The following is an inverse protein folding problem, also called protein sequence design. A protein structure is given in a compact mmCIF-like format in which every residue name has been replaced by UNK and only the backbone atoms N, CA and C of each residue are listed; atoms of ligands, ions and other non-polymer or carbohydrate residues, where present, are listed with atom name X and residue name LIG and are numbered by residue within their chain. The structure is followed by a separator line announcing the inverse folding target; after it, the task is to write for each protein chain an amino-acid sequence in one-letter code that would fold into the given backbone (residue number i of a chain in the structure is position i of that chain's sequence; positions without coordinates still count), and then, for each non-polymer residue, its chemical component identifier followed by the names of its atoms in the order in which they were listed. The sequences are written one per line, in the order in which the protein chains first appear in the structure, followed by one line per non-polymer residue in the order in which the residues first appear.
data_IF_597522572839
#
_entry.id   IF_597522572839
#
_cell.length_a   1.000
_cell.length_b   1.000
_cell.length_c   1.000
_cell.angle_alpha   90.00
_cell.angle_beta   90.00
_cell.angle_gamma   90.00
#
_symmetry.space_group_name_H-M   'P 1'
#
loop_
_entity.id
_entity.type
_entity.pdbx_description
1 polymer ?
#
# COMPACT_ATOMS: atom_id res chain seq x y z
N UNK A 1 -9.72 45.59 29.01
CA UNK A 1 -9.54 45.15 27.54
C UNK A 1 -10.42 43.68 27.76
N UNK A 2 -10.00 43.12 28.50
CA UNK A 2 -11.15 41.42 28.35
C UNK A 2 -12.56 41.35 28.19
N UNK A 3 -13.11 42.19 28.85
CA UNK A 3 -14.58 42.34 28.97
C UNK A 3 -14.92 42.93 26.92
N UNK A 4 -14.45 43.86 26.50
CA UNK A 4 -14.51 44.80 25.14
C UNK A 4 -14.40 43.43 24.61
N UNK A 5 -13.08 42.69 24.30
CA UNK A 5 -13.14 40.87 23.10
C UNK A 5 -14.09 40.41 24.02
N UNK A 6 -14.69 39.97 24.80
CA UNK A 6 -15.71 39.31 24.78
C UNK A 6 -17.27 39.58 24.65
N UNK A 7 -17.47 41.13 24.33
CA UNK A 7 -18.51 41.68 23.89
C UNK A 7 -18.82 41.84 22.38
N UNK A 8 -17.38 41.30 21.96
CA UNK A 8 -17.24 41.90 20.31
C UNK A 8 -17.60 40.32 20.01
N UNK A 9 -16.59 39.21 20.69
CA UNK A 9 -16.78 37.87 20.00
C UNK A 9 -18.65 37.63 19.90
N UNK A 10 -19.48 37.72 21.12
CA UNK A 10 -20.66 37.61 21.22
C UNK A 10 -21.44 38.66 20.13
N UNK A 11 -21.17 39.22 19.61
CA UNK A 11 -21.41 40.28 18.37
C UNK A 11 -21.61 39.76 17.30
N UNK A 12 -20.26 38.78 17.20
CA UNK A 12 -19.69 38.70 15.83
C UNK A 12 -20.76 36.57 15.61
N UNK A 13 -20.78 36.06 16.88
CA UNK A 13 -21.82 34.56 16.46
C UNK A 13 -23.22 34.91 16.29
N UNK A 14 -23.78 36.22 16.57
CA UNK A 14 -25.41 36.53 16.77
C UNK A 14 -25.41 36.93 14.68
N UNK A 15 -24.29 36.81 14.02
CA UNK A 15 -24.54 36.87 12.75
C UNK A 15 -23.69 35.85 12.07
N UNK A 16 -23.02 34.99 12.47
CA UNK A 16 -22.65 33.93 11.61
C UNK A 16 -23.52 32.88 11.47
N UNK A 17 -24.10 32.68 10.52
CA UNK A 17 -24.91 31.14 9.69
C UNK A 17 -24.19 30.61 10.06
N UNK A 18 -25.51 29.27 10.25
CA UNK A 18 -25.07 27.42 11.10
C UNK A 18 -24.17 27.08 10.51
N UNK A 19 -23.69 27.82 9.44
CA UNK A 19 -22.23 26.71 8.55
C UNK A 19 -21.04 27.06 8.81
N UNK A 20 -20.65 28.57 9.01
CA UNK A 20 -19.79 29.44 9.58
C UNK A 20 -19.80 29.09 10.99
N UNK A 21 -20.47 28.73 11.72
CA UNK A 21 -20.68 28.62 13.48
C UNK A 21 -20.05 27.12 13.41
N UNK A 22 -20.53 26.16 12.43
CA UNK A 22 -19.86 24.95 12.75
C UNK A 22 -18.58 24.56 12.23
N UNK A 23 -17.98 25.46 11.24
CA UNK A 23 -16.38 25.66 10.80
C UNK A 23 -15.69 26.52 11.99
N UNK A 24 -16.31 27.21 12.63
CA UNK A 24 -15.27 28.28 13.59
C UNK A 24 -15.56 27.52 14.51
N UNK A 25 -16.05 26.83 15.59
CA UNK A 25 -16.31 26.46 16.78
C UNK A 25 -15.22 24.89 16.63
N UNK A 26 -13.97 24.95 17.33
CA UNK A 26 -13.22 23.55 17.52
C UNK A 26 -13.97 22.42 17.70
N UNK A 27 -13.68 21.33 16.95
CA UNK A 27 -14.07 20.13 16.97
C UNK A 27 -13.39 19.37 18.23
N UNK A 28 -14.09 18.79 19.63
CA UNK A 28 -14.03 18.43 20.54
C UNK A 28 -13.41 16.86 20.71
N UNK A 29 -14.09 16.27 20.15
CA UNK A 29 -13.51 14.63 19.66
C UNK A 29 -12.72 14.48 18.29
N UNK A 30 -11.69 14.40 18.39
CA UNK A 30 -10.59 14.18 17.05
C UNK A 30 -10.11 12.24 17.27
N UNK A 31 -10.11 11.91 18.24
CA UNK A 31 -9.40 10.46 18.85
C UNK A 31 -9.80 9.66 17.43
N UNK A 32 -10.81 9.32 17.05
CA UNK A 32 -11.38 8.52 15.73
C UNK A 32 -10.18 8.84 14.32
N UNK A 33 -10.54 10.08 14.16
CA UNK A 33 -10.37 10.71 13.44
C UNK A 33 -7.87 10.43 13.18
N UNK A 34 -7.91 10.56 13.83
CA UNK A 34 -6.72 10.47 14.90
C UNK A 34 -5.89 8.92 14.66
N UNK A 35 -6.91 8.22 15.14
CA UNK A 35 -6.27 6.60 15.27
C UNK A 35 -6.52 6.19 13.64
N UNK A 36 -7.52 6.30 13.12
CA UNK A 36 -7.67 5.92 11.76
C UNK A 36 -6.58 6.40 10.57
N UNK A 37 -5.93 7.51 10.68
CA UNK A 37 -4.73 8.43 9.88
C UNK A 37 -3.53 6.89 9.98
N UNK A 38 -3.33 6.77 11.98
CA UNK A 38 -2.76 6.45 12.57
C UNK A 38 -2.75 4.94 11.92
N UNK A 39 -3.68 3.98 11.88
CA UNK A 39 -3.72 3.10 11.50
C UNK A 39 -3.39 2.80 9.21
N UNK A 40 -3.43 4.26 9.13
CA UNK A 40 -3.31 3.71 7.73
C UNK A 40 -1.93 3.83 6.98
N UNK A 41 -1.24 5.24 8.12
CA UNK A 41 0.18 5.20 8.31
C UNK A 41 0.67 3.89 8.39
N UNK A 42 0.82 3.08 9.71
CA UNK A 42 0.99 1.96 9.86
C UNK A 42 1.48 0.67 8.79
N UNK A 43 -0.33 0.59 7.88
CA UNK A 43 -0.26 -0.07 6.99
C UNK A 43 0.98 0.24 6.15
N UNK A 44 0.88 1.34 5.68
CA UNK A 44 1.48 1.85 4.34
C UNK A 44 2.72 1.63 4.62
N UNK A 45 3.42 1.88 6.08
CA UNK A 45 5.22 2.10 6.83
C UNK A 45 5.00 0.57 6.20
N UNK A 46 4.22 -0.66 7.35
CA UNK A 46 4.65 -1.94 6.82
C UNK A 46 4.43 -2.32 5.37
N UNK A 47 3.45 -2.09 4.94
CA UNK A 47 3.85 -2.18 3.58
C UNK A 47 5.31 -2.16 2.48
N UNK A 48 5.40 -0.45 2.83
CA UNK A 48 6.97 -0.08 2.22
C UNK A 48 7.77 -0.86 2.73
N UNK A 49 8.30 -1.37 4.43
CA UNK A 49 8.80 -2.56 4.76
C UNK A 49 9.37 -3.42 4.27
N UNK A 50 7.75 -4.57 3.57
CA UNK A 50 7.94 -5.72 2.90
C UNK A 50 8.87 -5.40 1.81
N UNK A 51 8.38 -4.63 0.83
CA UNK A 51 8.95 -4.30 -0.23
C UNK A 51 10.56 -4.20 0.04
N UNK A 52 11.28 -3.45 0.77
CA UNK A 52 12.62 -3.95 0.93
C UNK A 52 12.77 -4.69 1.37
N UNK A 53 12.40 -5.45 2.12
CA UNK A 53 12.43 -6.95 2.78
C UNK A 53 12.73 -7.66 1.81
N UNK A 54 11.80 -7.39 0.52
CA UNK A 54 11.83 -8.74 -0.78
C UNK A 54 13.00 -8.22 -1.13
N UNK A 55 13.11 -7.04 -1.65
CA UNK A 55 14.60 -6.81 -2.22
C UNK A 55 15.69 -6.99 -1.72
N UNK A 56 16.01 -7.25 -0.47
CA UNK A 56 16.90 -7.82 -0.03
C UNK A 56 16.74 -9.40 0.72
N UNK A 57 15.73 -10.09 -0.55
CA UNK A 57 15.48 -11.51 -0.27
C UNK A 57 15.69 -11.88 1.16
N UNK A 58 14.78 -11.33 2.12
CA UNK A 58 14.85 -11.37 3.34
C UNK A 58 13.40 -12.41 3.71
N UNK A 59 13.69 -13.72 4.66
CA UNK A 59 12.54 -13.48 4.91
C UNK A 59 11.38 -12.89 6.01
N UNK A 60 10.27 -12.96 6.12
CA UNK A 60 9.88 -12.40 7.40
C UNK A 60 8.51 -12.97 7.29
N UNK A 61 7.50 -12.59 8.39
CA UNK A 61 6.36 -12.53 8.92
C UNK A 61 5.81 -11.10 9.34
N UNK A 62 4.94 -10.35 9.22
CA UNK A 62 4.22 -8.66 9.65
C UNK A 62 3.24 -9.26 10.38
N UNK A 63 2.70 -8.71 12.06
CA UNK A 63 1.85 -9.44 12.10
C UNK A 63 1.53 -8.33 12.96
N UNK A 64 -0.03 -7.59 12.33
CA UNK A 64 -0.74 -6.27 12.53
C UNK A 64 -0.95 -6.30 13.75
N UNK A 65 -1.13 -5.53 14.73
CA UNK A 65 -2.14 -5.65 16.00
C UNK A 65 -1.32 -6.79 16.81
N UNK A 66 -0.82 -7.39 17.34
CA UNK A 66 -0.13 -7.97 18.07
C UNK A 66 1.22 -7.76 18.90
N UNK A 67 0.81 -7.46 20.21
CA UNK A 67 2.01 -7.05 21.25
C UNK A 67 2.64 -5.69 20.89
N UNK A 68 2.06 -5.24 19.79
CA UNK A 68 2.79 -3.72 19.30
C UNK A 68 1.80 -3.31 18.23
N UNK A 69 2.09 -2.10 17.46
CA UNK A 69 1.44 -2.13 16.50
C UNK A 69 1.69 -3.01 15.10
N UNK A 70 3.00 -3.67 15.27
CA UNK A 70 3.57 -4.61 14.54
C UNK A 70 4.77 -5.05 14.82
N UNK A 71 4.47 -6.47 14.54
CA UNK A 71 5.43 -7.59 15.29
C UNK A 71 6.29 -7.84 13.88
N UNK A 72 7.53 -7.95 13.83
CA UNK A 72 7.82 -8.45 12.28
C UNK A 72 9.05 -9.62 13.10
N UNK A 73 8.84 -10.87 12.71
CA UNK A 73 9.21 -12.03 12.79
C UNK A 73 10.38 -12.23 11.66
N UNK A 74 11.56 -13.21 11.70
CA UNK A 74 12.33 -13.49 10.25
C UNK A 74 11.81 -15.09 10.14
N UNK A 75 11.11 -15.49 10.13
CA UNK A 75 10.46 -16.77 9.38
C UNK A 75 9.00 -16.80 9.81
N UNK A 76 7.89 -17.68 8.98
CA UNK A 76 6.62 -17.95 9.92
C UNK A 76 6.35 -19.02 10.01
N UNK A 77 7.26 -20.18 10.11
CA UNK A 77 6.88 -21.24 10.59
C UNK A 77 8.03 -21.20 11.78
N UNK A 78 9.48 -20.97 11.85
CA UNK A 78 10.53 -21.65 13.27
C UNK A 78 11.11 -19.93 13.10
N UNK A 79 10.47 -18.94 13.51
CA UNK A 79 11.28 -17.76 14.10
C UNK A 79 12.06 -17.55 14.92
N UNK A 80 12.95 -17.01 14.85
CA UNK A 80 14.75 -16.71 15.73
C UNK A 80 14.92 -15.52 15.91
N UNK A 81 13.90 -14.36 15.58
CA UNK A 81 14.51 -12.83 15.74
C UNK A 81 13.06 -12.49 16.16
N UNK A 82 12.72 -11.18 16.54
CA UNK A 82 11.65 -11.03 16.84
C UNK A 82 11.70 -8.95 16.71
N UNK A 83 11.30 -8.54 16.16
CA UNK A 83 11.03 -6.57 16.15
C UNK A 83 9.99 -6.18 16.21
N UNK A 84 9.77 -5.49 17.98
CA UNK A 84 8.66 -4.81 18.03
C UNK A 84 8.87 -3.43 17.65
N UNK A 85 7.40 -3.03 16.93
CA UNK A 85 7.78 -1.88 16.12
C UNK A 85 6.34 -0.88 16.38
N UNK A 86 6.81 -0.15 17.47
CA UNK A 86 5.91 0.78 17.23
C UNK A 86 6.07 2.29 16.43
N UNK A 87 4.91 2.44 15.96
CA UNK A 87 4.28 3.21 14.90
C UNK A 87 3.77 4.37 15.40
N UNK A 88 4.00 5.79 15.24
CA UNK A 88 3.50 6.70 15.00
C UNK A 88 3.52 8.16 14.65
N UNK A 89 2.01 8.37 14.24
CA UNK A 89 2.16 9.91 13.56
C UNK A 89 2.51 11.31 14.27
N UNK A 90 2.96 11.86 13.77
CA UNK A 90 2.97 13.12 14.27
C UNK A 90 3.22 14.45 13.26
N UNK A 91 2.61 15.67 13.70
CA UNK A 91 2.75 16.65 12.80
C UNK A 91 4.19 17.73 13.27
N UNK A 92 4.40 17.07 14.74
CA UNK A 92 6.11 18.24 15.45
C UNK A 92 6.76 17.49 15.72
N UNK A 93 8.17 17.81 16.10
CA UNK A 93 9.14 16.82 16.18
C UNK A 93 9.09 16.15 17.59
N UNK A 94 9.41 15.27 17.61
CA UNK A 94 9.62 14.36 18.81
C UNK A 94 11.00 14.63 20.09
N UNK A 95 10.55 15.15 21.22
CA UNK A 95 11.13 15.01 22.16
C UNK A 95 11.22 14.45 22.77
N UNK A 96 12.75 13.78 23.73
CA UNK A 96 13.03 13.09 24.81
C UNK A 96 11.60 13.00 26.08
N UNK A 97 10.98 14.17 26.26
CA UNK A 97 10.19 14.46 27.07
C UNK A 97 8.94 13.64 26.47
N UNK A 98 8.48 13.74 25.17
CA UNK A 98 7.56 13.44 24.52
C UNK A 98 7.48 11.32 24.10
N UNK A 99 8.47 11.08 24.24
CA UNK A 99 8.79 9.63 24.26
C UNK A 99 8.14 8.76 25.83
N UNK A 100 9.45 9.61 26.62
CA UNK A 100 9.31 9.41 28.33
C UNK A 100 8.26 9.54 29.06
N UNK A 101 7.33 10.67 28.52
CA UNK A 101 6.55 10.70 29.53
C UNK A 101 5.27 10.23 30.06
N UNK A 102 5.15 9.88 31.40
CA UNK A 102 3.88 9.18 31.66
C UNK A 102 2.94 10.41 31.97
N UNK A 103 1.84 9.91 32.65
CA UNK A 103 0.56 10.58 33.47
C UNK A 103 0.35 9.58 34.02
N UNK A 104 -0.83 10.48 35.31
CA UNK A 104 -1.72 9.35 36.33
C UNK A 104 -2.65 8.39 34.79
N UNK A 105 -3.32 8.85 33.51
CA UNK A 105 -4.14 8.57 32.73
C UNK A 105 -3.51 7.39 32.24
N UNK A 106 -2.24 7.40 31.30
CA UNK A 106 -0.97 7.14 30.85
C UNK A 106 0.10 6.91 31.24
N UNK A 107 0.26 5.75 32.24
CA UNK A 107 1.30 5.64 33.33
C UNK A 107 3.06 5.07 33.06
N UNK A 108 2.59 4.17 31.46
CA UNK A 108 4.05 4.22 30.90
C UNK A 108 3.75 4.72 29.65
N UNK A 109 5.34 5.25 29.32
CA UNK A 109 5.22 5.95 28.11
C UNK A 109 5.63 5.14 27.22
N UNK A 110 5.83 5.68 25.50
CA UNK A 110 6.23 4.90 24.75
C UNK A 110 7.45 3.98 24.62
N UNK A 111 8.18 4.63 25.61
CA UNK A 111 9.90 4.09 25.59
C UNK A 111 9.77 3.02 26.50
N UNK A 112 8.73 3.02 27.69
CA UNK A 112 8.11 2.20 28.49
C UNK A 112 7.29 0.60 27.77
N UNK A 113 6.58 1.20 26.85
CA UNK A 113 6.00 0.15 26.48
C UNK A 113 7.38 -0.76 25.57
N UNK A 114 7.52 -0.33 24.49
CA UNK A 114 8.95 -0.93 23.70
C UNK A 114 9.81 -1.88 24.67
N UNK A 115 10.20 -1.34 26.30
CA UNK A 115 10.92 -2.31 27.20
C UNK A 115 10.26 -2.98 27.81
N UNK A 116 8.71 -2.56 28.18
CA UNK A 116 8.24 -3.98 28.34
C UNK A 116 8.46 -5.44 27.24
N UNK A 117 8.30 -5.42 26.17
CA UNK A 117 8.84 -6.01 25.32
C UNK A 117 10.17 -6.80 25.37
N UNK A 118 11.12 -5.75 25.40
CA UNK A 118 12.48 -6.56 26.34
C UNK A 118 12.58 -6.82 27.29
N UNK A 119 11.96 -6.65 28.32
CA UNK A 119 11.89 -7.70 29.48
C UNK A 119 11.08 -8.72 29.27
N UNK A 120 9.83 -9.13 28.58
CA UNK A 120 9.14 -9.89 28.38
C UNK A 120 9.83 -11.22 27.55
N UNK A 121 10.35 -10.50 26.49
CA UNK A 121 11.20 -11.81 25.51
C UNK A 121 12.78 -11.39 25.65
N UNK A 122 13.20 -11.41 26.44
CA UNK A 122 14.55 -11.08 27.11
C UNK A 122 15.48 -12.14 26.36
N UNK A 123 15.33 -13.43 27.20
CA UNK A 123 15.76 -14.53 26.12
C UNK A 123 15.75 -14.38 24.39
N UNK A 124 15.21 -13.69 24.10
CA UNK A 124 15.21 -14.02 22.80
C UNK A 124 16.03 -12.37 21.72
N UNK A 125 16.70 -11.67 22.85
CA UNK A 125 16.96 -11.07 22.37
C UNK A 125 16.62 -9.69 21.46
N UNK A 126 15.05 -9.42 21.99
CA UNK A 126 14.13 -8.45 21.17
C UNK A 126 15.03 -7.28 20.36
N UNK A 127 14.52 -6.67 19.41
CA UNK A 127 14.76 -5.58 18.70
C UNK A 127 13.74 -4.34 18.71
N UNK A 128 13.30 -3.45 18.95
CA UNK A 128 12.54 -1.82 19.51
C UNK A 128 12.81 -1.07 18.27
N UNK A 129 11.82 -0.83 17.65
CA UNK A 129 11.61 -0.06 16.91
C UNK A 129 10.68 1.13 17.13
N UNK A 130 11.10 2.43 17.07
CA UNK A 130 10.10 3.14 17.01
C UNK A 130 10.11 3.88 15.67
N UNK A 131 8.86 4.12 15.19
CA UNK A 131 9.29 4.92 13.53
C UNK A 131 7.47 5.90 13.65
N UNK A 132 8.06 6.72 12.98
CA UNK A 132 7.17 8.30 13.00
C UNK A 132 7.36 8.95 11.41
N UNK A 133 6.55 9.47 10.90
CA UNK A 133 7.07 10.39 9.90
C UNK A 133 7.45 11.76 10.00
N UNK A 134 7.54 11.89 11.63
CA UNK A 134 7.96 13.24 11.92
C UNK A 134 9.96 13.10 12.32
N UNK A 135 10.28 14.51 12.46
CA UNK A 135 11.63 13.91 13.04
C UNK A 135 11.52 14.13 14.51
N UNK A 136 13.47 14.00 14.56
CA UNK A 136 13.53 14.00 16.14
C UNK A 136 14.49 15.16 16.73
N UNK A 137 14.04 15.58 17.70
CA UNK A 137 14.95 16.82 18.30
C UNK A 137 15.28 15.70 19.74
N UNK A 138 16.30 15.14 19.39
CA UNK A 138 17.24 14.39 20.23
C UNK A 138 18.94 14.42 20.07
N UNK A 139 19.22 14.78 18.98
CA UNK A 139 20.73 14.80 18.70
C UNK A 139 21.17 16.16 17.87
N UNK A 140 21.87 16.99 17.79
CA UNK A 140 22.40 17.91 16.63
C UNK A 140 23.00 17.02 15.54
N UNK A 141 24.11 15.73 15.84
CA UNK A 141 24.53 15.51 15.25
C UNK A 141 23.59 14.26 14.29
N UNK A 142 22.45 14.22 14.48
CA UNK A 142 21.52 13.37 13.93
C UNK A 142 20.70 14.66 12.69
N UNK A 143 21.13 15.56 12.65
CA UNK A 143 20.32 16.75 12.27
C UNK A 143 20.34 16.15 10.54
N UNK A 144 20.00 14.92 9.98
CA UNK A 144 19.88 14.70 8.45
C UNK A 144 19.31 12.99 9.17
N UNK A 145 19.84 11.96 9.57
CA UNK A 145 19.76 10.35 9.67
C UNK A 145 18.45 10.51 9.78
N UNK A 146 17.87 9.45 9.16
CA UNK A 146 16.75 8.57 9.20
C UNK A 146 16.47 7.60 10.28
N UNK A 147 17.72 7.18 10.61
CA UNK A 147 17.73 5.65 11.46
C UNK A 147 19.06 5.94 12.49
N UNK A 148 18.77 5.99 13.55
CA UNK A 148 19.92 5.85 14.76
C UNK A 148 19.05 5.46 16.02
N UNK A 149 20.34 4.55 16.91
CA UNK A 149 20.36 3.75 18.20
C UNK A 149 19.82 4.95 19.26
N UNK A 150 19.02 4.33 19.86
CA UNK A 150 18.45 5.03 21.52
C UNK A 150 19.63 5.34 22.45
N UNK A 151 21.06 4.34 22.37
CA UNK A 151 22.49 4.83 22.87
C UNK A 151 23.19 5.92 22.09
N UNK A 152 22.64 6.64 20.98
CA UNK A 152 23.39 7.44 19.99
C UNK A 152 22.65 8.79 20.04
N UNK A 153 21.63 8.94 21.33
CA UNK A 153 21.38 10.27 21.65
C UNK A 153 21.90 10.80 22.19
N UNK A 154 21.31 12.25 22.42
CA UNK A 154 22.25 13.15 23.90
C UNK A 154 22.34 12.21 25.32
N UNK A 155 23.49 12.37 25.72
CA UNK A 155 23.64 11.95 27.12
C UNK A 155 22.16 11.83 28.69
N UNK A 156 21.92 13.36 27.92
CA UNK A 156 20.90 13.53 29.49
C UNK A 156 20.23 12.71 28.89
N UNK A 157 19.44 12.90 27.63
CA UNK A 157 18.20 11.96 27.10
C UNK A 157 18.36 10.79 27.35
N UNK A 158 19.45 9.88 27.21
CA UNK A 158 19.55 8.28 27.52
C UNK A 158 19.37 8.46 28.76
N UNK A 159 20.02 9.10 30.01
CA UNK A 159 19.97 9.52 31.09
C UNK A 159 17.84 9.25 31.17
N UNK A 160 17.50 10.24 30.93
CA UNK A 160 16.18 10.17 31.39
C UNK A 160 15.34 9.00 30.76
N UNK A 161 15.86 8.09 29.50
CA UNK A 161 14.83 7.35 29.00
C UNK A 161 15.47 5.84 30.40
N UNK A 162 16.74 5.98 30.39
CA UNK A 162 17.11 4.49 31.37
C UNK A 162 16.15 4.87 32.91
N UNK A 163 15.73 6.71 33.46
CA UNK A 163 14.95 6.48 34.50
C UNK A 163 13.54 6.67 33.92
N UNK A 164 13.16 6.62 32.91
CA UNK A 164 11.64 6.37 32.35
C UNK A 164 11.02 4.69 32.79
N UNK A 165 12.35 4.10 31.69
CA UNK A 165 12.03 2.61 31.81
C UNK A 165 12.14 1.87 32.98
N UNK A 166 13.50 3.03 34.20
CA UNK A 166 13.52 1.92 35.04
C UNK A 166 12.52 1.92 36.19
N UNK A 167 11.50 2.69 36.40
CA UNK A 167 10.69 4.07 37.58
C UNK A 167 9.19 3.64 36.85
N UNK A 168 8.88 2.85 34.96
CA UNK A 168 8.16 2.37 34.69
C UNK A 168 7.61 0.87 34.58
N UNK A 169 9.03 0.39 34.33
CA UNK A 169 8.81 -1.13 33.56
C UNK A 169 9.22 -1.87 34.90
N UNK A 170 9.99 -1.41 35.71
CA UNK A 170 10.36 -1.89 36.79
C UNK A 170 11.58 -2.84 36.21
N UNK A 171 12.65 -2.25 35.57
CA UNK A 171 14.11 -3.34 35.64
C UNK A 171 15.23 -2.77 35.93
N UNK A 172 16.03 -3.30 36.21
CA UNK A 172 17.52 -2.44 37.14
C UNK A 172 18.21 -1.52 35.88
N UNK A 173 18.57 -0.79 36.34
CA UNK A 173 19.90 0.21 35.42
C UNK A 173 20.88 -0.80 34.73
N UNK A 174 21.25 -1.88 35.13
CA UNK A 174 22.10 -3.20 34.35
C UNK A 174 21.29 -3.69 33.12
N UNK A 175 19.85 -3.81 33.68
CA UNK A 175 19.15 -4.62 32.45
C UNK A 175 18.87 -3.44 31.39
N UNK A 176 19.05 -2.38 31.69
CA UNK A 176 18.52 -1.65 30.59
C UNK A 176 19.83 -0.87 29.51
N UNK A 177 19.44 -2.06 28.19
CA UNK A 177 20.51 -1.74 27.06
C UNK A 177 19.50 -0.72 25.95
N UNK A 178 19.90 0.38 25.89
CA UNK A 178 19.47 1.06 24.59
C UNK A 178 20.21 0.75 23.18
N UNK A 179 20.84 0.04 22.93
CA UNK A 179 21.08 -0.21 21.82
C UNK A 179 20.43 -1.47 21.25
N UNK A 180 19.29 -1.72 21.72
CA UNK A 180 18.08 -2.54 21.08
C UNK A 180 17.54 -2.08 20.62
N UNK A 181 17.44 -0.69 20.87
CA UNK A 181 16.18 0.21 20.56
C UNK A 181 17.01 1.34 19.67
N UNK A 182 15.89 1.41 18.37
CA UNK A 182 16.11 2.09 17.22
C UNK A 182 15.06 3.09 16.84
N UNK A 183 15.16 4.50 16.68
CA UNK A 183 14.34 5.77 16.41
C UNK A 183 14.59 5.87 14.68
N UNK A 184 13.54 5.24 13.68
CA UNK A 184 13.11 5.75 12.32
C UNK A 184 12.08 7.11 12.23
N UNK A 185 12.78 7.94 11.44
CA UNK A 185 11.89 8.37 10.74
C UNK A 185 11.88 7.78 9.09
N UNK A 186 10.80 7.42 8.99
CA UNK A 186 9.94 6.97 7.23
C UNK A 186 10.15 7.78 6.25
N UNK A 187 10.06 7.99 5.58
CA UNK A 187 9.80 8.55 4.20
C UNK A 187 8.59 9.17 4.19
N UNK A 188 7.58 8.47 4.11
CA UNK A 188 6.47 8.60 3.87
C UNK A 188 5.78 9.63 4.61
N UNK A 189 5.01 10.17 4.25
CA UNK A 189 4.42 11.46 4.49
C UNK A 189 3.47 11.18 5.12
N UNK A 190 2.89 12.68 6.07
CA UNK A 190 2.04 12.13 7.00
C UNK A 190 0.70 12.35 5.91
N UNK A 191 0.37 13.18 5.30
CA UNK A 191 -0.75 13.43 4.76
C UNK A 191 -0.84 12.71 3.11
N UNK A 192 0.42 11.92 2.08
CA UNK A 192 0.34 11.35 0.85
C UNK A 192 1.05 10.08 1.31
N UNK A 193 1.06 9.27 2.15
CA UNK A 193 1.85 7.72 2.86
C UNK A 193 1.17 6.88 1.22
N UNK A 194 -0.40 7.26 1.36
CA UNK A 194 -0.46 6.38 0.26
C UNK A 194 0.32 6.30 -1.23
N UNK A 195 0.39 7.94 -1.60
CA UNK A 195 1.31 8.02 -2.84
C UNK A 195 2.18 7.50 -2.79
N UNK A 196 3.45 7.88 -2.03
CA UNK A 196 4.60 7.41 -1.63
C UNK A 196 4.76 5.83 -1.37
N UNK A 197 3.89 5.27 -0.99
CA UNK A 197 3.39 3.94 -1.23
C UNK A 197 3.65 3.14 -2.99
N UNK A 198 2.63 3.91 -3.21
CA UNK A 198 2.32 3.54 -4.86
C UNK A 198 3.54 3.81 -5.88
N UNK A 199 4.49 4.55 -5.20
CA UNK A 199 5.55 5.09 -6.10
C UNK A 199 6.37 4.18 -5.50
N UNK A 200 6.77 3.64 -3.97
CA UNK A 200 7.46 2.32 -3.86
C UNK A 200 6.97 1.22 -4.69
N UNK A 201 5.67 1.01 -4.75
CA UNK A 201 5.50 -0.60 -5.37
C UNK A 201 6.06 0.03 -6.82
N UNK A 202 6.06 0.87 -7.68
CA UNK A 202 6.44 1.12 -9.23
C UNK A 202 7.74 0.69 -9.27
N UNK A 203 8.97 0.97 -8.15
CA UNK A 203 10.41 0.89 -8.32
C UNK A 203 10.34 0.33 -7.67
N UNK A 204 9.55 -1.05 -6.94
CA UNK A 204 9.75 -2.47 -6.79
C UNK A 204 9.53 -3.14 -7.50
N UNK A 205 8.52 -2.91 -8.60
CA UNK A 205 8.10 -4.36 -9.08
C UNK A 205 9.41 -3.94 -10.81
N UNK A 206 9.85 -2.78 -11.17
CA UNK A 206 10.56 -2.29 -12.12
C UNK A 206 11.91 -3.38 -11.90
N UNK A 207 12.03 -3.36 -10.64
CA UNK A 207 13.68 -3.63 -10.28
C UNK A 207 12.78 -5.11 -9.73
N UNK A 208 11.79 -5.47 -9.43
CA UNK A 208 11.70 -7.48 -9.49
C UNK A 208 11.63 -8.03 -10.64
N UNK A 209 11.00 -7.66 -11.61
CA UNK A 209 10.08 -8.08 -12.98
C UNK A 209 10.74 -7.62 -14.28
N UNK A 210 11.54 -6.21 -14.16
CA UNK A 210 11.58 -5.22 -15.40
C UNK A 210 10.78 -3.99 -15.94
N UNK A 211 10.73 -3.65 -16.71
CA UNK A 211 9.93 -2.47 -17.24
C UNK A 211 8.67 -2.97 -18.09
N UNK A 212 8.60 -4.14 -18.20
CA UNK A 212 7.70 -5.12 -19.26
C UNK A 212 6.49 -5.13 -18.62
N UNK A 213 5.94 -4.92 -16.97
CA UNK A 213 4.94 -5.45 -16.15
C UNK A 213 3.71 -4.60 -16.71
N UNK A 214 2.53 -5.40 -16.89
CA UNK A 214 1.02 -4.95 -17.14
C UNK A 214 0.63 -5.03 -15.57
N UNK A 215 1.01 -4.44 -14.70
CA UNK A 215 0.42 -4.57 -12.94
C UNK A 215 -0.11 -3.25 -12.73
N UNK A 216 -1.32 -3.19 -12.72
CA UNK A 216 -2.10 -2.40 -12.01
C UNK A 216 -0.99 -1.58 -10.65
N UNK A 217 -0.49 -1.03 -10.26
CA UNK A 217 0.26 -0.30 -9.13
C UNK A 217 -1.02 0.00 -8.07
N UNK A 218 -2.34 0.52 -8.72
CA UNK A 218 -3.59 1.04 -7.80
C UNK A 218 -3.94 -0.27 -7.34
N UNK A 219 -4.12 -1.15 -7.97
CA UNK A 219 -4.97 -2.49 -7.74
C UNK A 219 -3.91 -3.02 -6.54
N UNK A 220 -2.97 -2.91 -7.23
CA UNK A 220 -2.09 -4.08 -6.03
C UNK A 220 -2.05 -3.44 -4.67
N UNK A 221 -1.41 -1.88 -4.63
CA UNK A 221 -1.81 -1.29 -3.69
C UNK A 221 -3.29 -1.75 -2.68
N UNK A 222 -3.74 -1.30 -3.50
CA UNK A 222 -5.28 -1.53 -3.06
C UNK A 222 -5.55 -2.39 -2.14
N UNK A 223 -5.07 -3.98 -2.85
CA UNK A 223 -5.58 -5.27 -2.32
C UNK A 223 -4.67 -5.42 -1.47
N UNK A 224 -3.32 -4.29 -1.61
CA UNK A 224 -2.40 -5.10 -0.58
C UNK A 224 -2.70 -4.22 1.11
N UNK A 225 -3.47 -3.12 0.93
CA UNK A 225 -3.78 -2.59 1.92
C UNK A 225 -5.31 -3.11 2.46
N UNK A 226 -6.20 -3.54 1.60
CA UNK A 226 -7.05 -4.12 2.32
C UNK A 226 -6.88 -5.44 3.00
N UNK A 227 -5.72 -6.59 2.84
CA UNK A 227 -5.40 -7.31 3.30
C UNK A 227 -4.36 -7.34 4.44
N UNK A 228 -3.80 -6.29 4.45
CA UNK A 228 -3.38 -5.50 6.20
C UNK A 228 -4.39 -5.04 6.81
N UNK A 229 -5.00 -4.64 6.21
CA UNK A 229 -6.39 -3.96 7.31
C UNK A 229 -7.12 -4.85 7.93
N UNK A 230 -7.65 -6.01 7.31
CA UNK A 230 -8.50 -7.18 7.36
C UNK A 230 -7.92 -8.08 8.89
N UNK A 231 -6.19 -8.42 8.62
CA UNK A 231 -5.53 -8.36 9.93
C UNK A 231 -5.54 -7.77 11.03
N UNK A 232 -5.26 -6.53 10.85
CA UNK A 232 -5.44 -6.07 11.84
C UNK A 232 -6.62 -6.23 12.65
N UNK A 233 -7.86 -6.06 12.14
CA UNK A 233 -8.64 -6.21 12.51
C UNK A 233 -9.67 -7.70 13.67
N UNK A 234 -8.63 -8.70 13.20
CA UNK A 234 -8.52 -9.91 14.02
C UNK A 234 -8.16 -9.37 15.57
N UNK A 235 -9.32 -9.99 16.32
CA UNK A 235 -9.10 -9.53 17.80
C UNK A 235 -8.13 -10.29 18.45
N UNK A 236 -6.87 -10.19 19.21
CA UNK A 236 -6.00 -11.06 19.61
C UNK A 236 -5.72 -11.87 20.77
N UNK A 237 -7.22 -11.76 21.39
CA UNK A 237 -7.79 -12.67 22.26
C UNK A 237 -8.75 -14.30 21.42
N UNK A 238 -8.93 -14.01 20.34
CA UNK A 238 -9.42 -15.14 19.62
C UNK A 238 -8.12 -15.97 18.93
N UNK A 239 -6.73 -15.56 18.99
CA UNK A 239 -5.68 -16.60 18.90
C UNK A 239 -5.52 -17.32 20.00
N UNK A 240 -5.44 -19.30 19.35
CA UNK A 240 -5.27 -19.55 20.35
C UNK A 240 -4.02 -20.52 19.98
N UNK A 241 -3.15 -20.23 18.37
CA UNK A 241 -1.98 -20.58 18.65
C UNK A 241 -1.16 -19.81 17.52
N UNK A 242 -0.27 -20.33 17.39
CA UNK A 242 1.03 -20.06 16.46
C UNK A 242 0.67 -19.83 14.72
N UNK A 243 0.30 -21.04 14.50
CA UNK A 243 0.25 -21.29 13.00
C UNK A 243 -1.32 -19.94 12.89
N UNK A 244 -2.46 -20.05 13.58
CA UNK A 244 -3.43 -19.00 13.71
C UNK A 244 -2.55 -17.42 13.34
N UNK A 245 -2.10 -17.66 14.33
CA UNK A 245 -1.45 -16.36 14.75
C UNK A 245 -0.91 -16.06 13.35
N UNK A 246 -0.13 -16.25 12.23
CA UNK A 246 0.61 -16.37 11.24
C UNK A 246 -0.63 -16.17 10.12
N UNK A 247 -1.63 -17.12 10.49
CA UNK A 247 -2.64 -16.92 9.14
C UNK A 247 -3.49 -15.89 9.76
N UNK A 248 -4.18 -15.17 10.32
CA UNK A 248 -4.88 -14.60 10.81
C UNK A 248 -4.47 -12.84 10.71
N UNK A 249 -3.29 -12.93 11.49
CA UNK A 249 -2.73 -11.83 11.43
C UNK A 249 -1.29 -11.22 11.26
N UNK A 250 -0.56 -12.46 10.50
CA UNK A 250 0.64 -12.33 9.90
C UNK A 250 0.02 -12.62 8.51
N UNK A 251 1.48 -11.38 8.18
CA UNK A 251 1.31 -11.53 6.17
C UNK A 251 3.19 -12.00 6.06
N UNK A 252 3.14 -13.00 5.40
CA UNK A 252 4.67 -13.62 5.05
C UNK A 252 5.30 -13.23 3.77
N UNK A 253 6.55 -13.43 3.56
CA UNK A 253 6.65 -13.15 2.34
C UNK A 253 6.48 -14.07 1.23
N UNK A 254 6.26 -15.37 1.96
CA UNK A 254 5.05 -16.44 0.55
C UNK A 254 3.81 -16.05 0.44
N UNK A 255 3.40 -14.90 1.56
CA UNK A 255 1.41 -14.50 0.91
C UNK A 255 1.79 -13.12 0.08
N UNK A 256 3.27 -12.37 0.16
CA UNK A 256 3.05 -11.24 -1.22
C UNK A 256 3.43 -12.15 -2.00
N UNK A 257 4.56 -13.03 -2.24
CA UNK A 257 4.86 -12.98 -3.44
C UNK A 257 3.72 -14.42 -4.06
N UNK A 258 2.67 -14.89 -3.51
CA UNK A 258 1.50 -15.30 -3.92
C UNK A 258 0.48 -14.38 -4.63
N UNK A 259 0.51 -13.45 -3.73
CA UNK A 259 -0.47 -12.02 -4.73
C UNK A 259 0.07 -11.59 -5.76
N UNK A 260 1.80 -11.14 -5.42
CA UNK A 260 2.14 -10.97 -6.90
C UNK A 260 2.22 -12.28 -8.26
N UNK A 261 2.39 -13.29 -7.73
CA UNK A 261 2.11 -14.56 -8.67
C UNK A 261 0.53 -14.38 -9.03
N UNK A 262 -0.22 -14.40 -8.13
CA UNK A 262 -1.98 -14.46 -9.13
C UNK A 262 -2.23 -13.52 -9.56
N UNK A 263 -1.71 -11.87 -9.39
CA UNK A 263 -1.58 -11.19 -10.39
C UNK A 263 -1.04 -11.00 -11.47
N UNK A 264 0.29 -11.44 -11.44
CA UNK A 264 1.00 -11.59 -12.82
C UNK A 264 0.41 -12.53 -13.78
N UNK A 265 -0.33 -14.28 -12.86
CA UNK A 265 -0.78 -15.11 -13.51
C UNK A 265 -2.35 -14.16 -14.38
N UNK A 266 -2.96 -13.42 -13.52
CA UNK A 266 -4.01 -12.82 -13.92
C UNK A 266 -4.00 -11.58 -15.21
N UNK A 267 -2.64 -11.21 -15.52
CA UNK A 267 -2.48 -10.25 -16.11
C UNK A 267 -1.83 -11.01 -17.68
N UNK A 268 -1.29 -12.51 -17.41
CA UNK A 268 -0.54 -13.14 -18.68
C UNK A 268 -1.61 -13.62 -19.41
N UNK A 269 -3.08 -14.04 -18.44
CA UNK A 269 -4.45 -14.42 -19.24
C UNK A 269 -5.02 -13.16 -19.92
N UNK A 270 -4.40 -12.02 -19.96
CA UNK A 270 -5.22 -10.78 -20.35
C UNK A 270 -4.52 -10.86 -22.05
N UNK A 271 -5.16 -10.40 -23.54
CA UNK A 271 -4.48 -10.00 -24.59
C UNK A 271 -3.52 -8.95 -24.14
N UNK A 272 -2.47 -8.90 -24.83
CA UNK A 272 -1.36 -7.87 -24.90
C UNK A 272 -1.00 -7.59 -25.94
N UNK A 273 0.00 -6.55 -26.43
CA UNK A 273 0.82 -6.88 -27.62
C UNK A 273 1.49 -7.55 -28.21
N UNK A 274 2.04 -8.28 -27.24
CA UNK A 274 3.03 -9.59 -27.58
C UNK A 274 2.20 -10.65 -28.41
N UNK A 275 0.94 -10.58 -27.65
CA UNK A 275 -0.05 -12.03 -28.37
C UNK A 275 -0.52 -11.79 -29.49
N UNK A 276 -0.53 -10.06 -29.68
CA UNK A 276 -1.43 -9.13 -31.12
C UNK A 276 -0.81 -9.08 -32.13
N UNK A 277 0.85 -9.35 -32.01
CA UNK A 277 1.43 -8.90 -32.93
C UNK A 277 1.69 -9.66 -34.15
N UNK A 278 2.32 -10.96 -33.82
CA UNK A 278 1.61 -12.48 -34.52
C UNK A 278 0.82 -12.13 -35.44
N UNK A 279 -0.97 -12.26 -34.66
CA UNK A 279 -1.48 -11.93 -35.69
C UNK A 279 -1.96 -10.87 -36.55
N UNK A 280 -1.09 -9.71 -36.05
CA UNK A 280 -1.53 -7.99 -37.00
C UNK A 280 -0.01 -8.51 -38.19
N UNK A 281 0.47 -9.48 -38.30
CA UNK A 281 1.94 -9.57 -38.94
C UNK A 281 0.92 -11.16 -39.92
N UNK A 282 0.38 -11.90 -39.44
CA UNK A 282 -0.60 -12.50 -40.63
C UNK A 282 -1.27 -11.91 -41.21
N UNK A 283 -1.99 -10.67 -41.02
CA UNK A 283 -2.82 -9.94 -41.75
C UNK A 283 -2.12 -8.91 -42.97
N UNK A 284 -0.57 -8.90 -42.77
CA UNK A 284 -0.06 -8.69 -44.29
C UNK A 284 0.69 -7.05 -43.73
N UNK A 285 0.33 -6.38 -42.08
CA UNK A 285 0.59 -5.31 -41.88
C UNK A 285 2.06 -5.13 -41.68
N UNK A 286 2.95 -3.90 -42.54
CA UNK A 286 3.92 -3.39 -42.66
C UNK A 286 5.00 -2.63 -40.97
N UNK A 287 5.88 -3.06 -40.86
CA UNK A 287 6.44 -2.51 -39.67
C UNK A 287 6.32 -1.42 -39.49
N UNK A 288 6.08 -0.63 -40.25
CA UNK A 288 5.29 1.32 -39.76
C UNK A 288 3.79 1.09 -39.52
N UNK A 289 3.33 0.22 -40.02
CA UNK A 289 2.14 -0.02 -39.40
C UNK A 289 1.59 -0.60 -38.31
N UNK A 290 2.76 -1.69 -37.71
CA UNK A 290 2.74 -2.53 -36.35
C UNK A 290 3.12 -1.19 -35.39
N UNK A 291 4.00 -0.31 -35.27
CA UNK A 291 4.28 0.91 -34.39
C UNK A 291 3.18 1.18 -34.44
N UNK A 292 2.22 1.82 -34.81
CA UNK A 292 0.73 2.58 -34.79
C UNK A 292 -0.12 1.83 -34.12
N UNK A 293 -0.09 0.82 -34.78
CA UNK A 293 -0.86 -0.56 -33.95
C UNK A 293 -0.88 -0.85 -32.96
N UNK A 294 0.51 -0.89 -32.50
CA UNK A 294 1.06 -1.09 -31.10
C UNK A 294 0.53 -0.08 -30.12
N UNK A 295 0.74 0.87 -30.52
CA UNK A 295 -0.27 2.37 -29.86
C UNK A 295 -1.03 2.12 -29.43
N UNK A 296 -2.10 2.07 -30.63
CA UNK A 296 -3.57 1.49 -30.74
C UNK A 296 -4.18 0.66 -29.94
N UNK A 297 -3.54 -0.73 -30.21
CA UNK A 297 -4.00 -1.50 -28.84
C UNK A 297 -3.97 -1.60 -27.51
N UNK A 298 -2.47 -0.70 -27.26
CA UNK A 298 -2.04 -0.48 -26.01
C UNK A 298 -3.04 0.41 -25.56
N UNK A 299 -3.60 1.29 -26.58
CA UNK A 299 -4.92 2.21 -25.74
C UNK A 299 -6.02 1.46 -25.87
N UNK A 300 -6.64 0.34 -26.58
CA UNK A 300 -7.64 -0.22 -25.84
C UNK A 300 -7.59 -0.90 -24.87
N UNK A 301 -6.26 -1.49 -24.58
CA UNK A 301 -5.90 -2.59 -23.39
C UNK A 301 -6.32 -1.43 -22.26
N UNK A 302 -6.07 -0.27 -22.17
CA UNK A 302 -6.56 0.61 -21.02
C UNK A 302 -8.12 1.09 -21.18
N UNK A 303 -8.50 1.27 -22.15
CA UNK A 303 -9.66 1.56 -22.18
C UNK A 303 -10.86 0.52 -22.00
N UNK A 304 -10.41 -0.75 -21.77
CA UNK A 304 -11.08 -1.81 -21.63
C UNK A 304 -10.62 -2.70 -20.44
N UNK A 305 -9.66 -1.82 -19.88
CA UNK A 305 -9.70 -2.33 -18.45
C UNK A 305 -10.49 -1.48 -17.70
N UNK A 306 -10.98 -0.06 -17.81
CA UNK A 306 -11.64 0.70 -16.94
C UNK A 306 -13.00 0.15 -16.90
N UNK A 307 -13.28 -0.22 -15.67
CA UNK A 307 -14.72 -0.28 -15.17
C UNK A 307 -16.05 0.56 -15.17
N UNK A 308 -15.67 0.79 -16.52
CA UNK A 308 -16.99 2.21 -17.10
C UNK A 308 -17.06 2.04 -18.85
N UNK A 309 -18.39 2.06 -18.65
CA UNK A 309 -18.93 1.56 -20.11
C UNK A 309 -18.39 2.82 -20.74
N UNK A 310 -17.73 2.50 -22.43
CA UNK A 310 -17.45 3.29 -23.48
C UNK A 310 -17.30 2.62 -24.60
N UNK A 311 -17.19 3.25 -25.89
CA UNK A 311 -17.50 3.10 -26.98
C UNK A 311 -16.75 1.65 -27.67
N UNK A 312 -15.39 1.61 -26.90
CA UNK A 312 -14.84 0.40 -26.94
C UNK A 312 -15.16 -1.02 -26.06
N UNK A 313 -15.34 -0.95 -24.46
CA UNK A 313 -15.80 -1.74 -24.62
C UNK A 313 -17.38 -2.40 -24.75
N UNK A 314 -18.20 -1.94 -25.65
CA UNK A 314 -19.53 -1.95 -26.27
C UNK A 314 -18.93 -2.65 -27.68
N UNK A 315 -17.90 -2.23 -28.44
CA UNK A 315 -17.27 -2.56 -29.46
C UNK A 315 -16.99 -4.31 -29.23
N UNK A 316 -16.16 -3.95 -28.12
CA UNK A 316 -15.96 -5.35 -27.57
C UNK A 316 -16.92 -6.37 -27.40
N UNK A 317 -17.99 -6.26 -26.23
CA UNK A 317 -19.32 -6.69 -26.22
C UNK A 317 -19.58 -8.12 -27.71
N UNK A 318 -19.72 -6.96 -28.28
CA UNK A 318 -20.32 -7.34 -29.66
C UNK A 318 -19.37 -8.32 -30.62
N UNK A 319 -18.19 -7.51 -30.71
CA UNK A 319 -16.66 -8.60 -30.92
C UNK A 319 -16.90 -10.14 -30.57
N UNK A 320 -17.00 -10.08 -29.02
CA UNK A 320 -17.07 -11.11 -28.28
C UNK A 320 -18.33 -12.18 -28.62
N UNK A 321 -19.43 -11.65 -28.87
CA UNK A 321 -20.59 -12.59 -29.33
C UNK A 321 -20.72 -12.85 -30.53
N UNK A 322 -20.08 -12.61 -31.40
CA UNK A 322 -19.68 -12.92 -32.49
C UNK A 322 -18.63 -13.63 -32.87
N UNK A 323 -18.41 -14.27 -31.75
CA UNK A 323 -16.55 -14.65 -31.90
C UNK A 323 -17.16 -16.42 -32.82
N UNK A 324 -16.10 -16.74 -33.70
CA UNK A 324 -16.06 -17.89 -34.23
C UNK A 324 -14.82 -18.36 -34.73
N UNK A 325 -14.71 -19.44 -33.44
CA UNK A 325 -12.73 -20.07 -33.71
C UNK A 325 -12.31 -20.49 -34.92
N UNK A 326 -13.66 -21.57 -35.57
CA UNK A 326 -13.42 -21.94 -37.06
C UNK A 326 -13.37 -20.63 -38.04
N UNK A 327 -13.97 -19.89 -38.38
CA UNK A 327 -13.98 -18.75 -39.42
C UNK A 327 -12.21 -18.13 -38.89
N UNK A 328 -12.16 -18.10 -37.79
CA UNK A 328 -11.23 -17.05 -37.12
C UNK A 328 -9.79 -17.54 -37.79
N UNK A 329 -9.33 -18.81 -37.44
CA UNK A 329 -8.73 -19.86 -38.20
C UNK A 329 -8.65 -20.03 -39.60
N UNK A 330 -9.54 -19.87 -40.46
CA UNK A 330 -9.30 -20.18 -41.51
C UNK A 330 -9.26 -19.28 -42.53
N UNK A 331 -9.94 -17.71 -42.39
CA UNK A 331 -9.50 -16.50 -43.05
C UNK A 331 -9.25 -15.32 -42.05
N UNK A 332 -8.12 -15.08 -40.90
CA UNK A 332 -8.25 -13.99 -40.14
C UNK A 332 -8.80 -12.36 -40.71
N UNK A 333 -8.57 -12.58 -42.33
CA UNK A 333 -8.75 -11.16 -43.30
C UNK A 333 -9.72 -11.04 -43.01
N UNK A 334 -10.30 -11.84 -43.43
CA UNK A 334 -12.34 -12.16 -43.90
C UNK A 334 -12.90 -12.13 -42.62
N UNK A 335 -12.41 -12.74 -41.64
CA UNK A 335 -13.29 -12.78 -40.50
C UNK A 335 -13.45 -11.20 -39.68
N UNK A 336 -11.99 -10.49 -39.90
CA UNK A 336 -11.80 -9.09 -39.57
C UNK A 336 -12.78 -8.37 -40.03
N UNK A 337 -12.97 -8.59 -41.50
CA UNK A 337 -13.46 -7.36 -41.92
C UNK A 337 -15.14 -7.54 -41.99
N UNK A 338 -15.36 -8.74 -41.63
CA UNK A 338 -16.96 -9.11 -41.48
C UNK A 338 -17.55 -8.97 -40.32
N UNK A 339 -16.99 -9.38 -39.37
CA UNK A 339 -17.07 -9.16 -38.14
C UNK A 339 -17.24 -7.36 -37.65
N UNK A 340 -16.18 -6.92 -37.86
CA UNK A 340 -16.40 -4.90 -38.08
C UNK A 340 -17.56 -4.74 -38.88
N UNK A 341 -17.53 -5.18 -39.98
CA UNK A 341 -19.00 -4.65 -40.97
C UNK A 341 -20.22 -5.04 -39.98
N UNK A 342 -20.10 -6.57 -39.23
CA UNK A 342 -21.57 -6.66 -38.13
C UNK A 342 -21.72 -5.77 -37.29
N UNK A 343 -20.96 -5.81 -36.66
CA UNK A 343 -20.23 -5.29 -35.32
C UNK A 343 -21.08 -2.74 -35.82
N UNK A 344 -20.61 -2.97 -36.75
CA UNK A 344 -20.71 -1.64 -37.06
C UNK A 344 -22.25 -1.31 -37.80
N UNK A 345 -23.01 -2.39 -38.27
CA UNK A 345 -24.52 -2.62 -38.20
C UNK A 345 -25.26 -2.15 -36.90
N UNK A 346 -24.88 -2.94 -36.44
CA UNK A 346 -25.23 -3.04 -34.48
C UNK A 346 -25.41 -2.11 -33.91
N UNK A 347 -24.16 -1.86 -33.27
CA UNK A 347 -24.30 -0.24 -33.28
C UNK A 347 -23.26 0.71 -33.58
N UNK A 348 -23.81 1.76 -35.07
CA UNK A 348 -23.66 2.43 -35.50
C UNK A 348 -22.68 3.57 -34.88
N UNK A 349 -24.07 4.07 -33.85
CA UNK A 349 -23.65 5.27 -32.94
C UNK A 349 -22.32 5.36 -32.45
N UNK A 350 -22.12 4.46 -31.72
CA UNK A 350 -20.50 3.72 -30.90
C UNK A 350 -19.50 3.78 -32.20
N UNK A 351 -20.05 3.13 -33.08
CA UNK A 351 -19.07 2.45 -34.78
C UNK A 351 -18.51 3.34 -35.21
N UNK A 352 -19.32 5.05 -34.88
CA UNK A 352 -18.94 5.87 -35.34
C UNK A 352 -17.90 6.83 -34.95
N UNK A 353 -17.65 6.84 -33.69
CA UNK A 353 -16.54 7.37 -32.86
C UNK A 353 -15.54 6.53 -32.49
N UNK A 354 -15.16 5.25 -32.99
CA UNK A 354 -14.04 4.91 -33.16
C UNK A 354 -13.56 4.68 -34.76
N UNK A 355 -12.04 4.75 -34.75
CA UNK A 355 -11.49 4.99 -36.10
C UNK A 355 -11.09 3.37 -36.16
N UNK A 356 -11.18 3.28 -37.59
CA UNK A 356 -11.07 1.88 -38.56
C UNK A 356 -9.71 0.95 -37.44
N UNK A 357 -8.15 1.36 -37.44
CA UNK A 357 -7.71 0.75 -36.77
C UNK A 357 -7.73 0.34 -35.16
N UNK A 358 -8.47 1.01 -34.72
CA UNK A 358 -8.89 0.62 -33.47
C UNK A 358 -10.22 -0.43 -32.88
N UNK A 359 -10.99 -0.27 -33.98
CA UNK A 359 -12.43 -1.21 -34.37
C UNK A 359 -10.88 -2.52 -34.59
N UNK A 360 -10.05 -2.67 -35.61
CA UNK A 360 -9.59 -3.75 -35.84
C UNK A 360 -8.69 -4.23 -34.57
N UNK A 361 -8.03 -3.37 -33.77
CA UNK A 361 -7.53 -3.99 -32.50
C UNK A 361 -8.53 -4.39 -31.40
N UNK A 362 -9.96 -3.80 -31.23
CA UNK A 362 -10.59 -4.84 -30.63
C UNK A 362 -11.14 -5.85 -30.91
N UNK A 363 -11.09 -5.95 -32.18
CA UNK A 363 -11.58 -7.75 -33.02
C UNK A 363 -10.30 -8.17 -32.50
N UNK A 364 -9.38 -7.86 -32.71
CA UNK A 364 -7.86 -9.04 -32.28
C UNK A 364 -7.96 -9.36 -30.53
N UNK A 365 -8.02 -8.28 -29.79
CA UNK A 365 -8.40 -8.37 -28.77
C UNK A 365 -9.64 -9.25 -28.36
N UNK A 366 -10.61 -9.52 -28.97
CA UNK A 366 -11.67 -10.29 -28.33
C UNK A 366 -11.17 -11.82 -29.04
N UNK A 367 -10.43 -11.98 -30.03
CA UNK A 367 -9.86 -13.08 -30.71
C UNK A 367 -8.67 -13.84 -29.49
N UNK A 368 -8.36 -13.05 -29.02
CA UNK A 368 -6.41 -13.76 -27.99
C UNK A 368 -7.75 -13.73 -26.65
N UNK A 369 -8.64 -13.08 -26.74
CA UNK A 369 -8.93 -13.38 -25.06
C UNK A 369 -9.77 -14.60 -24.81
N UNK A 370 -10.54 -14.90 -26.53
CA UNK A 370 -11.38 -16.25 -26.28
C UNK A 370 -10.32 -17.49 -26.88
N UNK A 371 -9.18 -17.18 -27.18
CA UNK A 371 -8.66 -17.91 -27.34
C UNK A 371 -7.43 -18.44 -25.59
N UNK A 372 -7.64 -17.44 -25.02
CA UNK A 372 -7.11 -17.35 -24.01
C UNK A 372 -7.96 -17.69 -22.78
N UNK A 373 -9.42 -17.82 -23.06
CA UNK A 373 -10.90 -18.55 -21.92
C UNK A 373 -10.67 -19.90 -22.60
N UNK A 374 -10.40 -20.12 -23.54
CA UNK A 374 -11.01 -21.61 -24.14
C UNK A 374 -9.24 -22.26 -23.99
N UNK A 375 -8.46 -22.22 -23.57
CA UNK A 375 -7.42 -23.21 -23.72
C UNK A 375 -7.40 -23.46 -21.36
N UNK A 376 -8.31 -23.88 -21.07
CA UNK A 376 -8.58 -24.32 -19.95
C UNK A 376 -9.40 -25.27 -20.19
#
# INVERSE_FOLDING_TARGET
MMLLRESIELNIREYMGLAETLVSIPQSERGGEIAQRGFDYQTCWALSQMLEYELDEKNYVFIFEYHDDVLILDDEVSPTQLTFAQVKTREKHWTASTLSNSTKKNPISIIGKLFIHQKNFAEYSPKLLFVTNASFNLCEENGGKSCFGANEVKVEYQTSFKKAIKDQVKLDDSSIDLSVMRFVQSSLSLDDHITHLKGKLCDFLSKKFGDSISLSVNALASLLEQACREKSKVKSADIINFPELISRKGFSSEALNGVLDSLNASNSLKPDWDKASPLFNDLGKTSLQLIILQAMFSQVCIDLNQNKKNPSTVYLEYAISLYDEASAHSDLKLYLTETMYKIDALCPDYALTLKSGKKECIVIYSIIQKLLEGGE
#
